data_IF_064177926264
#
_entry.id   IF_064177926264
#
_cell.length_a   1.000
_cell.length_b   1.000
_cell.length_c   1.000
_cell.angle_alpha   90.00
_cell.angle_beta   90.00
_cell.angle_gamma   90.00
#
_symmetry.space_group_name_H-M   'P 1'
#
loop_
_entity.id
_entity.type
_entity.pdbx_description
1 polymer ?
#
# COMPACT_ATOMS: atom_id res chain seq x y z
N UNK A 1 -31.08 -2.73 -19.13
CA UNK A 1 -29.76 -2.55 -18.43
C UNK A 1 -28.77 -3.21 -18.96
N UNK A 2 -27.88 -2.26 -19.98
CA UNK A 2 -26.61 -3.04 -20.44
C UNK A 2 -25.62 -3.13 -19.30
N UNK A 3 -25.19 -4.10 -18.72
CA UNK A 3 -23.50 -4.14 -17.66
C UNK A 3 -22.63 -4.01 -18.89
N UNK A 4 -22.06 -2.38 -18.90
CA UNK A 4 -20.75 -3.03 -19.26
C UNK A 4 -19.51 -3.07 -18.88
N UNK A 5 -18.58 -3.33 -19.01
CA UNK A 5 -17.63 -4.34 -18.34
C UNK A 5 -16.59 -2.35 -18.01
N UNK A 6 -16.78 -2.12 -17.01
CA UNK A 6 -16.15 -1.12 -16.37
C UNK A 6 -14.47 -1.45 -16.11
N UNK A 7 -13.63 -0.95 -17.15
CA UNK A 7 -12.36 -0.95 -17.20
C UNK A 7 -11.98 0.33 -16.15
N UNK A 8 -11.47 -0.28 -15.20
CA UNK A 8 -11.13 0.51 -13.97
C UNK A 8 -9.71 0.89 -14.42
N UNK A 9 -9.37 1.86 -14.71
CA UNK A 9 -8.18 2.69 -14.90
C UNK A 9 -6.85 1.89 -13.91
N UNK A 10 -6.07 1.28 -13.92
CA UNK A 10 -5.17 1.11 -12.63
C UNK A 10 -4.22 2.40 -12.37
N UNK A 11 -4.06 2.97 -13.17
CA UNK A 11 -3.42 4.44 -13.00
C UNK A 11 -4.65 5.37 -13.10
N UNK A 12 -5.41 5.71 -11.94
CA UNK A 12 -6.66 7.27 -12.18
C UNK A 12 -6.23 8.03 -12.27
N UNK A 13 -5.09 8.77 -11.48
CA UNK A 13 -4.79 9.78 -12.10
C UNK A 13 -3.36 10.13 -11.99
N UNK A 14 -3.16 11.19 -13.15
CA UNK A 14 -1.75 11.59 -13.19
C UNK A 14 -1.43 12.58 -14.31
N UNK A 15 -0.48 13.44 -13.88
CA UNK A 15 -0.49 15.01 -14.52
C UNK A 15 0.84 15.47 -13.47
N UNK A 16 1.01 16.45 -14.49
CA UNK A 16 2.08 17.56 -13.88
C UNK A 16 1.41 18.56 -12.31
N UNK A 17 2.01 18.28 -11.28
CA UNK A 17 1.76 19.19 -10.40
C UNK A 17 3.21 20.48 -10.08
N UNK A 18 2.92 20.88 -8.62
CA UNK A 18 3.85 22.23 -8.71
C UNK A 18 5.38 22.15 -9.24
N UNK A 19 6.20 23.08 -9.56
CA UNK A 19 7.56 23.14 -10.22
C UNK A 19 8.05 21.78 -10.76
N UNK A 20 7.28 21.26 -12.18
CA UNK A 20 7.62 20.52 -13.00
C UNK A 20 8.16 18.81 -12.27
N UNK A 21 7.19 18.66 -11.25
CA UNK A 21 6.90 17.35 -10.71
C UNK A 21 6.05 16.85 -11.12
N UNK A 22 5.59 15.61 -11.87
CA UNK A 22 5.26 14.32 -12.76
C UNK A 22 4.34 13.91 -11.44
N UNK A 23 3.39 13.56 -11.27
CA UNK A 23 1.85 12.55 -10.19
C UNK A 23 1.88 11.60 -11.16
N UNK A 24 1.95 10.62 -10.83
CA UNK A 24 1.24 9.13 -10.96
C UNK A 24 0.83 8.54 -10.36
N UNK A 25 -0.95 8.29 -9.72
CA UNK A 25 -1.08 7.00 -8.71
C UNK A 25 -1.24 5.80 -9.26
N UNK A 26 -0.98 5.06 -8.69
CA UNK A 26 -1.27 3.60 -9.32
C UNK A 26 -2.27 2.79 -8.14
N UNK A 27 -3.34 2.48 -8.43
CA UNK A 27 -4.08 1.65 -7.57
C UNK A 27 -4.29 0.29 -7.70
N UNK A 28 -3.23 -0.39 -8.83
CA UNK A 28 -3.33 -1.93 -8.22
C UNK A 28 -2.55 -2.34 -9.78
N UNK A 29 -1.19 -3.40 -9.93
CA UNK A 29 -0.75 -4.15 -10.48
C UNK A 29 -1.69 -5.02 -11.60
N UNK A 30 -2.90 -4.18 -12.19
CA UNK A 30 -3.69 -5.55 -12.80
C UNK A 30 -2.40 -4.98 -14.25
N UNK A 31 -2.94 -5.93 -15.92
CA UNK A 31 -2.45 -6.07 -17.24
C UNK A 31 -2.25 -4.77 -17.57
N UNK A 32 -0.76 -4.14 -17.93
CA UNK A 32 -0.91 -3.23 -18.88
C UNK A 32 -0.52 -1.92 -17.81
N UNK A 33 -0.14 -2.18 -16.27
CA UNK A 33 -0.01 -0.73 -15.17
C UNK A 33 1.46 -0.31 -16.18
N UNK A 34 2.60 -0.92 -16.25
CA UNK A 34 3.67 -0.81 -16.24
C UNK A 34 3.87 0.60 -17.41
N UNK A 35 3.06 -0.58 -18.96
CA UNK A 35 2.74 0.28 -20.01
C UNK A 35 1.96 1.73 -19.45
N UNK A 36 0.93 1.47 -18.98
CA UNK A 36 -0.07 3.17 -18.90
C UNK A 36 1.24 4.06 -17.99
N UNK A 37 1.58 3.76 -17.30
CA UNK A 37 2.58 4.47 -16.15
C UNK A 37 3.56 5.05 -16.93
N UNK A 38 4.12 4.29 -17.85
CA UNK A 38 5.16 4.71 -19.20
C UNK A 38 5.09 5.89 -19.78
N UNK A 39 3.11 5.76 -20.53
CA UNK A 39 2.91 6.48 -21.57
C UNK A 39 2.41 8.03 -20.65
N UNK A 40 2.08 7.75 -19.34
CA UNK A 40 1.53 8.81 -18.59
C UNK A 40 2.97 9.99 -18.45
N UNK A 41 4.09 9.21 -17.88
CA UNK A 41 5.72 10.10 -17.53
C UNK A 41 6.13 10.78 -19.53
N UNK A 42 5.56 9.48 -20.45
CA UNK A 42 5.77 10.31 -21.45
C UNK A 42 5.07 11.32 -22.13
N UNK A 43 3.35 11.48 -21.50
CA UNK A 43 2.96 12.56 -22.26
C UNK A 43 3.44 14.04 -21.28
N UNK A 44 3.67 13.60 -19.99
CA UNK A 44 3.95 14.82 -18.97
C UNK A 44 5.31 15.12 -19.18
N UNK A 45 6.53 14.67 -20.03
CA UNK A 45 8.03 14.96 -20.98
C UNK A 45 7.26 15.96 -22.14
N UNK A 46 6.35 15.67 -22.92
CA UNK A 46 5.90 16.36 -23.92
C UNK A 46 5.03 17.52 -23.49
N UNK A 47 4.19 17.18 -22.57
CA UNK A 47 4.15 18.81 -21.88
C UNK A 47 4.54 19.62 -21.24
N UNK A 48 5.39 19.19 -20.76
CA UNK A 48 6.66 19.75 -19.70
C UNK A 48 8.29 19.19 -20.15
N UNK A 49 9.15 19.91 -20.90
CA UNK A 49 10.33 19.75 -21.67
C UNK A 49 11.17 20.05 -20.13
N UNK A 50 10.40 20.98 -19.36
CA UNK A 50 11.30 21.30 -17.99
C UNK A 50 11.18 19.91 -16.67
N UNK A 51 10.51 18.79 -17.18
CA UNK A 51 10.10 17.64 -15.87
C UNK A 51 11.20 17.57 -15.51
N UNK A 52 11.26 17.71 -13.98
CA UNK A 52 12.12 17.42 -12.78
C UNK A 52 11.94 16.17 -12.32
N UNK A 53 11.30 15.07 -12.07
CA UNK A 53 11.31 14.22 -11.68
C UNK A 53 9.63 13.57 -11.74
N UNK A 54 9.43 12.65 -10.68
CA UNK A 54 8.05 11.83 -10.79
C UNK A 54 7.93 11.63 -9.53
N UNK A 55 6.80 11.72 -8.91
CA UNK A 55 6.22 11.09 -7.71
C UNK A 55 5.12 9.80 -8.08
N UNK A 56 5.90 8.43 -8.14
CA UNK A 56 4.64 7.20 -8.20
C UNK A 56 4.15 7.09 -6.67
N UNK A 57 2.53 6.98 -6.25
CA UNK A 57 2.23 6.89 -5.40
C UNK A 57 1.73 5.20 -5.51
N UNK A 58 2.13 4.40 -4.39
CA UNK A 58 1.35 3.09 -4.18
C UNK A 58 0.93 3.40 -2.83
N UNK A 59 0.25 4.61 -2.26
CA UNK A 59 -0.27 4.30 -0.85
C UNK A 59 -1.54 3.31 -1.08
N UNK A 60 -2.04 2.37 -0.46
CA UNK A 60 -3.25 1.63 -0.74
C UNK A 60 -3.29 0.58 -1.47
N UNK A 61 -1.84 0.30 -1.95
CA UNK A 61 -2.03 -0.29 -3.45
C UNK A 61 -1.49 -1.69 -2.62
N UNK A 62 -2.01 -2.58 -2.26
CA UNK A 62 -1.98 -4.33 -2.04
C UNK A 62 -1.22 -5.05 -3.08
N UNK A 63 -0.90 -4.30 -4.77
CA UNK A 63 -0.27 -5.32 -5.28
C UNK A 63 -1.05 -5.59 -6.11
N UNK A 64 -0.19 -7.08 -7.09
CA UNK A 64 -0.60 -7.45 -7.96
C UNK A 64 0.03 -8.89 -9.23
N UNK A 65 -0.14 -8.07 -10.27
CA UNK A 65 1.12 -8.94 -11.02
C UNK A 65 2.04 -8.72 -11.10
N UNK A 66 3.30 -9.83 -10.74
CA UNK A 66 4.61 -9.66 -10.68
C UNK A 66 5.43 -9.23 -12.01
N UNK A 67 5.13 -9.43 -13.08
CA UNK A 67 5.55 -9.04 -14.43
C UNK A 67 5.30 -7.11 -14.36
N UNK A 68 4.23 -7.07 -13.89
CA UNK A 68 3.74 -5.50 -14.11
C UNK A 68 4.84 -4.79 -12.87
N UNK A 69 5.21 -5.28 -11.95
CA UNK A 69 6.03 -4.48 -10.68
C UNK A 69 7.62 -4.83 -11.81
N UNK A 70 7.69 -5.59 -12.65
CA UNK A 70 9.11 -5.55 -13.02
C UNK A 70 8.95 -4.12 -14.21
N UNK A 71 8.36 -4.59 -15.17
CA UNK A 71 7.97 -3.78 -15.91
C UNK A 71 8.05 -2.26 -15.28
N UNK A 72 7.36 -1.55 -14.02
CA UNK A 72 7.57 -0.21 -13.71
C UNK A 72 8.46 -0.62 -13.19
N UNK A 73 9.78 -0.85 -12.71
CA UNK A 73 11.26 -0.71 -12.40
C UNK A 73 11.81 -0.88 -13.34
N UNK A 74 11.88 -1.18 -14.52
CA UNK A 74 12.71 -1.27 -16.10
C UNK A 74 12.34 0.28 -16.47
N UNK A 75 11.03 0.79 -16.01
CA UNK A 75 11.05 2.54 -16.47
C UNK A 75 12.41 3.70 -15.96
N UNK A 76 12.80 3.27 -14.99
CA UNK A 76 13.88 3.74 -14.40
C UNK A 76 15.33 3.52 -14.93
N UNK A 77 15.00 1.51 -14.32
CA UNK A 77 16.16 1.17 -14.50
C UNK A 77 16.73 0.27 -15.82
N UNK A 78 18.24 0.28 -16.54
CA UNK A 78 18.75 -0.06 -17.62
C UNK A 78 18.01 -1.60 -17.99
N UNK A 79 18.42 -1.65 -18.65
CA UNK A 79 18.15 -3.47 -18.91
C UNK A 79 19.50 -4.35 -18.28
N UNK A 80 18.88 -6.04 -18.03
CA UNK A 80 19.40 -6.36 -17.59
C UNK A 80 19.59 -6.32 -15.94
N UNK A 81 19.01 -5.36 -15.11
CA UNK A 81 19.38 -5.40 -13.93
C UNK A 81 17.91 -6.14 -13.33
N UNK A 82 19.08 -7.13 -12.24
CA UNK A 82 17.95 -8.12 -10.55
C UNK A 82 16.78 -6.80 -10.48
N UNK A 83 15.70 -7.25 -10.39
CA UNK A 83 14.45 -6.71 -9.87
C UNK A 83 13.85 -7.38 -8.03
N UNK A 84 14.01 -8.50 -8.54
CA UNK A 84 13.58 -9.80 -7.38
C UNK A 84 13.48 -10.94 -8.13
N UNK A 85 14.05 -11.56 -7.27
CA UNK A 85 14.13 -13.27 -7.01
C UNK A 85 13.08 -13.51 -6.16
N UNK A 86 13.22 -15.50 -6.55
CA UNK A 86 11.99 -15.65 -6.02
C UNK A 86 12.71 -17.35 -5.25
N UNK A 87 13.06 -17.80 -4.23
CA UNK A 87 13.69 -19.00 -3.67
C UNK A 87 12.65 -20.14 -2.83
N UNK A 88 12.58 -20.91 -3.04
CA UNK A 88 11.76 -22.02 -2.43
C UNK A 88 12.39 -23.15 -1.83
N UNK A 89 11.37 -23.84 -1.41
CA UNK A 89 12.10 -25.09 -1.03
C UNK A 89 12.89 -26.08 -1.94
N UNK A 90 12.29 -25.87 -3.15
CA UNK A 90 12.73 -26.42 -4.47
C UNK A 90 13.75 -25.69 -5.13
N UNK A 91 15.26 -26.04 -5.15
CA UNK A 91 15.88 -24.91 -5.55
C UNK A 91 16.16 -24.75 -7.32
N UNK A 92 15.72 -25.72 -7.75
CA UNK A 92 15.39 -25.92 -9.45
C UNK A 92 14.20 -24.96 -9.81
N UNK A 93 13.24 -24.06 -8.66
CA UNK A 93 12.41 -23.61 -9.04
C UNK A 93 12.33 -22.14 -8.79
N UNK A 94 13.60 -22.00 -8.34
CA UNK A 94 14.11 -20.71 -8.38
C UNK A 94 14.53 -19.33 -9.50
N UNK A 95 13.77 -18.13 -9.08
CA UNK A 95 13.77 -17.68 -10.20
C UNK A 95 14.40 -16.52 -9.97
N UNK A 96 14.99 -15.58 -10.87
CA UNK A 96 15.68 -14.22 -11.19
C UNK A 96 15.27 -13.72 -12.02
N UNK A 97 14.48 -12.38 -11.65
CA UNK A 97 13.81 -11.85 -12.50
C UNK A 97 14.00 -10.34 -12.69
N UNK A 98 15.04 -9.73 -14.06
CA UNK A 98 15.55 -8.40 -14.17
C UNK A 98 14.39 -8.04 -15.46
N UNK A 99 15.08 -6.87 -15.14
CA UNK A 99 14.81 -5.61 -16.37
C UNK A 99 15.26 -6.12 -17.73
N UNK A 100 14.09 -6.12 -18.84
CA UNK A 100 13.86 -6.85 -20.04
C UNK A 100 14.48 -5.68 -21.39
N UNK A 101 14.25 -4.76 -21.16
CA UNK A 101 13.50 -3.22 -22.18
C UNK A 101 15.34 -2.42 -21.24
N UNK A 102 15.56 -1.63 -22.60
CA UNK A 102 15.96 -0.12 -22.25
C UNK A 102 14.83 0.82 -21.45
N UNK A 103 15.80 1.32 -20.24
CA UNK A 103 14.73 2.16 -19.72
C UNK A 103 14.00 3.35 -20.38
N UNK A 104 13.10 4.00 -20.09
CA UNK A 104 12.81 4.99 -20.69
C UNK A 104 13.19 6.27 -20.27
N UNK A 105 13.70 6.43 -19.11
CA UNK A 105 14.57 7.57 -18.52
C UNK A 105 15.48 6.87 -17.40
N UNK A 106 16.86 7.41 -17.45
CA UNK A 106 17.72 6.45 -16.05
C UNK A 106 18.00 7.49 -15.61
N UNK A 107 17.69 8.82 -15.86
CA UNK A 107 17.87 10.21 -14.97
C UNK A 107 16.92 10.99 -14.14
N UNK A 108 15.95 10.75 -14.86
CA UNK A 108 14.73 11.31 -14.41
C UNK A 108 14.68 10.74 -12.56
N UNK A 109 14.43 11.81 -11.82
CA UNK A 109 14.40 11.71 -10.65
C UNK A 109 12.82 10.92 -9.70
N UNK A 110 13.33 9.82 -9.38
CA UNK A 110 11.73 9.50 -9.09
C UNK A 110 11.41 8.73 -7.38
N UNK A 111 10.48 9.46 -6.67
CA UNK A 111 9.99 9.36 -5.22
C UNK A 111 8.91 8.85 -5.66
N UNK A 112 8.99 7.33 -4.58
CA UNK A 112 7.81 6.53 -4.32
C UNK A 112 7.19 6.99 -3.17
N UNK A 113 5.73 6.59 -3.12
CA UNK A 113 5.10 6.82 -1.96
C UNK A 113 4.69 5.54 -1.55
N UNK A 114 4.58 5.31 -0.32
CA UNK A 114 3.90 4.24 0.40
C UNK A 114 3.57 3.94 1.99
N UNK A 115 2.61 2.98 2.06
CA UNK A 115 2.21 3.30 3.22
C UNK A 115 1.83 1.57 3.95
N UNK A 116 1.56 1.51 5.22
CA UNK A 116 1.14 -0.10 5.97
C UNK A 116 0.15 -0.88 4.71
N UNK A 117 -0.41 -0.35 4.04
CA UNK A 117 -1.44 -1.30 3.14
C UNK A 117 -0.98 -0.89 1.75
N UNK A 118 0.89 -0.92 1.54
CA UNK A 118 1.56 -0.80 0.56
C UNK A 118 2.28 -2.23 0.16
N UNK A 119 1.32 -3.33 -0.26
CA UNK A 119 2.01 -4.96 -0.16
C UNK A 119 2.76 -5.55 -1.46
N UNK A 120 3.27 -6.29 -1.76
CA UNK A 120 3.47 -7.38 -2.62
C UNK A 120 4.02 -6.92 -3.53
N UNK A 121 3.88 -6.46 -4.98
CA UNK A 121 4.22 -5.86 -6.13
C UNK A 121 4.50 -4.29 -6.13
N UNK A 122 3.69 -3.30 -4.98
CA UNK A 122 4.16 -1.86 -4.53
C UNK A 122 5.35 -2.41 -4.08
N UNK A 123 6.02 -3.29 -3.33
CA UNK A 123 6.72 -3.70 -2.55
C UNK A 123 8.28 -3.93 -2.96
N UNK A 124 7.70 -4.95 -3.84
CA UNK A 124 9.01 -4.85 -5.25
C UNK A 124 9.23 -3.76 -5.87
N UNK A 125 8.46 -2.94 -6.40
CA UNK A 125 8.67 -2.14 -7.20
C UNK A 125 9.06 -0.64 -5.89
N UNK A 126 9.03 -0.41 -4.73
CA UNK A 126 9.52 0.19 -3.96
C UNK A 126 10.87 0.14 -3.59
N UNK A 127 11.06 -1.58 -2.95
CA UNK A 127 12.33 -1.89 -2.64
C UNK A 127 13.38 -1.75 -3.66
N UNK A 128 12.78 -2.52 -4.57
CA UNK A 128 13.75 -2.36 -6.24
C UNK A 128 14.47 -0.97 -6.41
N UNK A 129 13.68 0.13 -6.34
CA UNK A 129 13.94 1.85 -6.14
C UNK A 129 15.01 1.94 -5.72
N UNK A 130 14.60 1.72 -4.33
CA UNK A 130 15.26 1.96 -3.00
C UNK A 130 16.49 1.60 -3.01
N UNK A 131 16.70 -0.16 -3.55
CA UNK A 131 17.69 -1.30 -3.26
C UNK A 131 19.18 -0.77 -4.52
N UNK A 132 18.34 -0.20 -5.34
CA UNK A 132 19.57 0.21 -6.55
C UNK A 132 19.82 1.35 -6.45
N UNK A 133 19.14 2.15 -5.07
CA UNK A 133 19.53 3.80 -5.18
C UNK A 133 19.29 4.10 -6.26
N UNK A 134 17.71 4.07 -7.41
CA UNK A 134 17.48 4.90 -8.33
C UNK A 134 16.60 6.16 -7.62
N UNK A 135 16.02 5.48 -6.56
CA UNK A 135 14.69 6.91 -5.80
C UNK A 135 14.77 6.95 -4.55
N UNK A 136 13.84 7.73 -3.90
CA UNK A 136 13.61 7.89 -2.38
C UNK A 136 12.68 7.21 -2.24
N UNK A 137 12.52 6.33 -1.20
CA UNK A 137 10.79 6.19 -0.45
C UNK A 137 10.23 7.04 0.38
N UNK A 138 9.04 7.09 0.87
CA UNK A 138 8.73 8.39 1.28
C UNK A 138 7.20 7.55 1.72
N UNK A 139 6.71 8.27 3.13
CA UNK A 139 5.93 7.71 3.94
C UNK A 139 5.59 6.71 4.76
N UNK A 140 5.13 5.55 5.21
CA UNK A 140 5.24 4.78 5.81
C UNK A 140 5.73 3.56 5.82
N UNK A 141 6.34 2.43 6.81
CA UNK A 141 6.50 0.89 6.09
C UNK A 141 5.23 0.40 5.89
N UNK A 142 5.77 -0.70 4.64
CA UNK A 142 4.71 -1.35 4.00
C UNK A 142 3.98 -2.17 4.41
N UNK A 143 3.13 -3.14 4.30
CA UNK A 143 2.92 -4.33 4.54
C UNK A 143 3.88 -5.20 5.40
N UNK A 144 4.56 -6.03 4.00
CA UNK A 144 5.73 -6.65 4.61
C UNK A 144 4.94 -8.02 3.94
N UNK A 145 4.62 -8.25 2.56
CA UNK A 145 4.22 -9.65 2.27
C UNK A 145 5.44 -10.04 1.11
N UNK A 146 5.79 -10.77 1.56
CA UNK A 146 7.38 -11.47 1.30
C UNK A 146 7.36 -12.46 0.59
N UNK A 147 5.98 -13.42 0.79
CA UNK A 147 5.41 -14.63 0.18
C UNK A 147 5.25 -14.40 -1.33
N UNK A 148 5.35 -15.36 -1.85
CA UNK A 148 4.66 -15.74 -3.61
C UNK A 148 4.07 -17.02 -3.11
N UNK A 149 2.71 -17.15 -3.85
CA UNK A 149 2.00 -17.98 -3.77
C UNK A 149 1.21 -18.75 -5.13
N UNK A 150 1.17 -19.74 -5.84
CA UNK A 150 0.92 -20.81 -7.10
C UNK A 150 -0.35 -21.19 -6.83
N UNK A 151 -1.11 -21.01 -7.84
CA UNK A 151 -2.65 -22.20 -7.85
C UNK A 151 -2.01 -23.02 -8.12
N UNK A 152 -2.63 -24.63 -8.02
CA UNK A 152 -2.78 -25.48 -8.86
C UNK A 152 -4.22 -25.61 -8.99
N UNK A 153 -4.18 -26.48 -10.25
CA UNK A 153 -6.21 -27.13 -9.98
C UNK A 153 -6.28 -28.62 -9.78
N UNK A 154 -6.87 -28.67 -8.77
CA UNK A 154 -7.08 -29.95 -7.92
C UNK A 154 -7.86 -30.86 -8.48
N UNK A 155 -8.97 -30.22 -9.88
CA UNK A 155 -10.33 -30.76 -10.22
C UNK A 155 -11.27 -30.04 -9.56
N UNK A 156 -12.35 -30.66 -9.91
CA UNK A 156 -14.16 -30.48 -10.03
C UNK A 156 -13.76 -28.99 -10.03
N UNK A 157 -13.39 -27.86 -11.07
CA UNK A 157 -13.82 -26.54 -10.86
C UNK A 157 -12.81 -25.97 -9.44
N UNK A 158 -12.16 -26.77 -9.11
CA UNK A 158 -11.25 -26.14 -7.23
C UNK A 158 -9.97 -25.67 -8.16
N UNK A 159 -9.29 -24.80 -6.99
CA UNK A 159 -7.79 -24.03 -7.02
C UNK A 159 -7.35 -24.39 -5.86
N UNK A 160 -6.31 -24.75 -5.80
CA UNK A 160 -5.06 -25.14 -4.56
C UNK A 160 -4.53 -23.74 -4.62
N UNK A 161 -4.42 -22.30 -3.56
CA UNK A 161 -3.10 -21.46 -3.68
C UNK A 161 -2.14 -22.38 -2.45
N UNK A 162 -1.61 -22.29 -2.82
CA UNK A 162 -0.37 -22.82 -2.48
C UNK A 162 0.81 -21.55 -2.17
N UNK A 163 1.37 -20.85 -0.92
CA UNK A 163 2.40 -20.16 -0.63
C UNK A 163 3.75 -21.17 -1.04
N UNK A 164 4.58 -21.16 -2.07
CA UNK A 164 5.95 -22.15 -2.23
C UNK A 164 6.98 -21.28 -2.27
N UNK A 165 7.35 -20.13 -2.15
CA UNK A 165 8.41 -19.43 -2.03
C UNK A 165 8.77 -17.65 -1.12
N UNK A 166 9.57 -17.49 -1.38
CA UNK A 166 9.88 -16.09 -0.26
C UNK A 166 10.11 -15.18 -1.78
N UNK A 167 9.95 -13.99 -1.75
CA UNK A 167 10.65 -13.27 -2.76
C UNK A 167 12.01 -12.35 -1.93
N UNK A 168 13.22 -11.87 -2.51
CA UNK A 168 14.22 -10.84 -2.06
C UNK A 168 14.30 -10.08 -3.33
N UNK A 169 14.40 -8.40 -2.83
CA UNK A 169 14.74 -7.29 -3.34
C UNK A 169 16.25 -7.55 -3.65
N UNK A 170 16.47 -6.37 -4.41
CA UNK A 170 18.17 -6.33 -5.06
C UNK A 170 19.61 -6.46 -4.24
N UNK A 171 18.75 -5.94 -2.83
CA UNK A 171 20.34 -5.85 -2.27
C UNK A 171 20.22 -7.31 -1.09
N UNK A 172 19.52 -8.09 -1.97
CA UNK A 172 19.46 -9.78 -1.04
C UNK A 172 17.98 -10.06 0.12
N UNK A 173 17.65 -9.16 0.73
CA UNK A 173 16.96 -9.18 1.61
C UNK A 173 15.88 -9.54 1.49
N UNK A 174 15.21 -10.44 2.15
CA UNK A 174 13.43 -10.67 1.78
C UNK A 174 12.51 -9.73 3.26
N UNK A 175 11.85 -9.35 2.24
CA UNK A 175 10.80 -8.08 3.20
C UNK A 175 9.67 -8.81 4.04
N UNK A 176 9.34 -9.84 4.29
CA UNK A 176 8.31 -10.85 4.93
C UNK A 176 8.43 -10.33 6.00
N UNK A 177 6.99 -9.72 6.87
CA UNK A 177 7.06 -8.92 7.99
C UNK A 177 7.33 -10.00 8.95
N UNK A 178 6.42 -10.95 8.93
CA UNK A 178 6.39 -11.96 10.12
C UNK A 178 7.40 -12.96 10.18
N UNK A 179 8.17 -13.42 11.17
CA UNK A 179 8.90 -14.65 11.18
C UNK A 179 7.65 -15.65 12.31
N UNK A 180 8.17 -16.77 12.09
CA UNK A 180 7.05 -17.48 12.84
C UNK A 180 7.72 -18.42 13.74
N UNK A 181 6.82 -18.28 14.85
CA UNK A 181 7.56 -19.23 16.13
C UNK A 181 6.53 -20.29 16.74
N UNK A 182 6.22 -21.07 16.38
CA UNK A 182 5.42 -22.39 16.99
C UNK A 182 4.59 -22.58 16.13
N UNK A 183 4.10 -21.48 15.25
CA UNK A 183 3.14 -20.87 14.04
C UNK A 183 2.44 -19.67 14.52
N UNK A 184 2.87 -19.16 15.55
CA UNK A 184 2.85 -17.79 15.65
C UNK A 184 3.21 -16.64 14.74
N UNK A 185 2.80 -15.91 13.87
CA UNK A 185 3.47 -14.38 13.85
C UNK A 185 4.39 -13.85 14.60
N UNK A 186 5.34 -13.75 14.71
CA UNK A 186 6.13 -12.94 15.41
C UNK A 186 6.68 -11.51 14.84
N UNK A 187 6.54 -10.25 15.04
CA UNK A 187 7.05 -9.50 14.76
C UNK A 187 8.37 -9.33 15.33
N UNK A 188 9.69 -8.79 14.08
CA UNK A 188 10.65 -8.81 14.96
C UNK A 188 11.03 -7.45 14.96
N UNK A 189 11.64 -6.72 15.89
CA UNK A 189 11.83 -5.49 16.36
C UNK A 189 13.01 -4.93 15.47
N UNK A 190 12.84 -3.86 15.05
CA UNK A 190 14.16 -3.35 13.85
C UNK A 190 15.46 -3.21 14.63
N UNK A 191 15.72 -3.40 15.58
CA UNK A 191 17.67 -3.52 16.35
C UNK A 191 17.46 -4.95 15.69
N UNK A 192 16.85 -5.75 15.80
CA UNK A 192 16.71 -7.40 16.08
C UNK A 192 16.98 -8.23 14.71
N UNK A 193 16.75 -6.79 13.42
CA UNK A 193 16.44 -7.25 12.10
C UNK A 193 17.89 -7.24 11.17
N UNK A 194 18.06 -8.43 10.64
CA UNK A 194 19.13 -8.36 9.79
C UNK A 194 19.35 -6.93 8.82
N UNK A 195 21.06 -6.48 8.87
CA UNK A 195 21.24 -4.96 8.28
C UNK A 195 21.46 -5.78 6.78
N UNK A 196 20.89 -5.12 5.42
CA UNK A 196 21.21 -4.97 4.21
C UNK A 196 21.70 -3.79 4.01
N UNK A 197 22.29 -3.55 2.53
CA UNK A 197 22.72 -2.72 1.75
C UNK A 197 22.43 -2.27 0.67
N UNK A 198 21.91 -0.49 0.28
CA UNK A 198 21.64 -0.25 -0.90
C UNK A 198 22.67 -0.46 -1.91
N UNK A 199 22.73 -0.71 -3.11
CA UNK A 199 24.07 -0.26 -4.06
C UNK A 199 24.84 0.98 -3.65
N UNK A 200 24.26 2.29 -3.27
CA UNK A 200 24.62 3.41 -2.72
C UNK A 200 25.43 3.08 -1.44
N UNK A 201 24.78 2.34 -0.77
CA UNK A 201 25.38 1.69 0.83
C UNK A 201 24.52 2.21 1.85
N UNK A 202 23.17 2.98 1.69
CA UNK A 202 22.28 3.15 2.48
C UNK A 202 21.87 1.68 3.59
N UNK A 203 21.73 1.68 4.31
CA UNK A 203 21.66 0.96 5.33
C UNK A 203 19.71 1.12 5.41
N UNK A 204 19.74 -0.42 4.80
CA UNK A 204 18.10 -1.50 4.83
C UNK A 204 17.99 -2.48 5.67
N UNK A 205 17.02 -2.36 6.37
CA UNK A 205 16.86 -3.72 7.02
C UNK A 205 15.99 -4.85 6.35
N UNK A 206 16.26 -6.08 6.78
CA UNK A 206 15.03 -7.50 6.07
C UNK A 206 13.96 -7.66 6.98
N UNK A 207 12.90 -7.85 6.72
CA UNK A 207 11.43 -8.43 7.47
C UNK A 207 11.04 -6.96 7.71
N UNK A 208 9.73 -6.99 8.13
CA UNK A 208 8.85 -6.02 8.05
C UNK A 208 8.34 -5.16 7.06
N UNK A 209 8.35 -5.28 5.86
CA UNK A 209 8.70 -4.49 4.89
C UNK A 209 9.08 -3.95 4.03
N UNK A 210 9.52 -2.89 3.78
CA UNK A 210 10.10 -1.81 2.76
C UNK A 210 10.22 -0.56 4.09
N UNK A 211 10.81 0.04 4.39
CA UNK A 211 11.37 1.03 5.38
C UNK A 211 11.02 2.27 4.76
N UNK A 212 10.47 3.28 4.80
CA UNK A 212 10.94 4.49 4.17
C UNK A 212 11.98 4.88 4.29
N UNK A 213 12.21 5.92 4.03
CA UNK A 213 13.71 6.83 3.63
C UNK A 213 13.50 7.79 4.72
N UNK A 214 12.34 8.49 3.75
CA UNK A 214 11.71 9.51 4.88
C UNK A 214 10.19 9.23 5.67
N UNK A 215 10.21 8.84 6.67
CA UNK A 215 9.08 8.45 7.44
C UNK A 215 7.99 9.65 7.31
N UNK A 216 6.69 9.47 7.07
CA UNK A 216 5.79 10.44 7.33
C UNK A 216 4.74 9.51 8.91
N UNK A 217 4.74 10.29 9.75
CA UNK A 217 4.12 9.77 10.38
C UNK A 217 2.41 9.64 10.40
N UNK A 218 1.71 9.23 9.75
CA UNK A 218 -0.05 9.50 9.80
C UNK A 218 -0.25 10.74 10.54
N UNK A 219 -1.10 11.63 10.01
CA UNK A 219 -1.68 12.44 11.10
C UNK A 219 -2.65 11.09 11.07
N UNK A 220 -3.19 10.86 12.61
CA UNK A 220 -3.71 9.82 13.08
C UNK A 220 -5.35 10.21 13.05
N UNK A 221 -5.61 11.45 12.82
CA UNK A 221 -6.74 12.32 13.07
C UNK A 221 -6.82 11.89 14.83
N UNK A 222 -8.04 12.75 15.22
CA UNK A 222 -8.68 12.94 16.39
C UNK A 222 -9.39 11.63 16.01
N UNK A 223 -9.72 10.78 17.23
CA UNK A 223 -10.43 9.63 17.31
C UNK A 223 -12.04 9.85 16.77
N UNK A 224 -12.36 10.82 16.49
CA UNK A 224 -13.75 11.48 15.94
C UNK A 224 -13.73 11.33 14.20
N UNK A 225 -12.51 12.12 14.14
CA UNK A 225 -12.69 11.95 12.24
C UNK A 225 -12.12 10.55 12.02
N UNK A 226 -11.56 9.56 12.56
CA UNK A 226 -11.33 7.78 12.08
C UNK A 226 -12.65 7.49 12.26
N UNK A 227 -13.43 7.84 13.82
CA UNK A 227 -15.06 7.47 13.11
C UNK A 227 -15.97 7.67 11.73
N UNK A 228 -15.81 9.16 12.20
CA UNK A 228 -16.06 9.59 10.47
C UNK A 228 -15.82 8.75 9.09
N UNK A 229 -14.98 8.51 9.08
CA UNK A 229 -14.10 8.09 8.36
C UNK A 229 -14.53 6.36 7.74
N UNK A 230 -14.45 5.40 9.52
CA UNK A 230 -14.82 4.49 8.85
C UNK A 230 -16.22 3.80 9.34
N UNK A 231 -17.57 5.28 9.02
CA UNK A 231 -18.79 4.97 9.74
C UNK A 231 -19.33 5.52 7.92
N UNK A 232 -18.10 5.30 7.10
CA UNK A 232 -18.51 6.11 5.91
C UNK A 232 -19.06 7.53 5.88
N UNK A 233 -19.41 8.35 6.51
CA UNK A 233 -19.94 9.62 6.38
C UNK A 233 -19.44 10.63 6.03
N UNK A 234 -18.08 10.68 5.59
CA UNK A 234 -17.25 11.66 4.83
C UNK A 234 -17.49 10.91 3.18
N UNK A 235 -17.46 9.90 2.91
CA UNK A 235 -18.13 9.34 1.57
C UNK A 235 -19.53 9.59 1.25
N UNK A 236 -20.47 9.26 2.28
CA UNK A 236 -21.50 9.41 1.86
C UNK A 236 -22.13 11.18 1.58
N UNK A 237 -21.22 11.81 2.74
CA UNK A 237 -21.78 13.24 2.62
C UNK A 237 -21.07 13.57 1.29
N UNK A 238 -19.77 13.46 0.96
CA UNK A 238 -19.06 13.69 -0.59
C UNK A 238 -19.97 13.17 -1.63
N UNK A 239 -20.52 11.82 -1.23
CA UNK A 239 -22.06 11.51 -2.28
C UNK A 239 -22.75 12.34 -2.30
N UNK A 240 -23.59 12.90 -1.48
CA UNK A 240 -24.49 14.01 -1.16
C UNK A 240 -23.87 15.02 -1.98
N UNK A 241 -23.25 15.75 -1.76
CA UNK A 241 -22.26 16.80 -2.27
C UNK A 241 -22.29 17.01 -3.89
N UNK A 242 -21.45 16.03 -4.89
CA UNK A 242 -21.36 15.83 -6.09
C UNK A 242 -22.36 16.20 -6.55
N UNK A 243 -23.98 15.55 -5.95
CA UNK A 243 -24.74 15.54 -6.60
C UNK A 243 -25.81 17.17 -6.27
N UNK A 244 -25.09 17.93 -5.79
CA UNK A 244 -25.27 19.45 -5.81
C UNK A 244 -24.18 20.28 -6.19
N UNK A 245 -23.13 19.59 -6.69
CA UNK A 245 -22.63 20.83 -6.82
C UNK A 245 -21.79 19.74 -8.45
N UNK A 246 -21.97 19.79 -9.44
CA UNK A 246 -21.71 19.03 -10.69
C UNK A 246 -20.35 19.67 -11.08
N UNK A 247 -19.54 20.66 -10.70
CA UNK A 247 -18.23 20.75 -10.89
C UNK A 247 -17.58 21.29 -9.75
N UNK A 248 -16.14 20.97 -9.66
CA UNK A 248 -15.55 21.78 -8.33
C UNK A 248 -14.07 22.23 -8.89
N UNK A 249 -13.49 23.54 -8.05
CA UNK A 249 -12.45 23.78 -8.42
C UNK A 249 -11.38 22.83 -8.50
N UNK A 250 -10.34 22.99 -9.36
CA UNK A 250 -9.00 22.09 -9.89
C UNK A 250 -8.17 22.20 -7.96
N UNK A 251 -7.66 21.00 -8.20
CA UNK A 251 -7.06 20.32 -6.38
C UNK A 251 -6.17 21.50 -6.24
N UNK A 252 -5.28 22.36 -6.92
CA UNK A 252 -4.63 23.10 -6.02
C UNK A 252 -5.24 24.39 -5.37
N UNK A 253 -6.39 24.45 -6.08
CA UNK A 253 -7.50 25.85 -5.84
C UNK A 253 -8.57 25.21 -4.93
N UNK A 254 -9.12 24.23 -4.89
CA UNK A 254 -10.66 23.71 -4.09
C UNK A 254 -10.19 24.18 -2.74
N UNK A 255 -11.07 25.08 -2.05
CA UNK A 255 -11.31 25.17 -0.90
C UNK A 255 -12.82 24.65 -0.18
N UNK A 256 -12.84 24.09 0.73
CA UNK A 256 -14.47 23.03 1.13
C UNK A 256 -15.18 24.36 2.21
N UNK A 257 -15.79 24.77 2.09
CA UNK A 257 -16.58 25.68 2.28
C UNK A 257 -18.29 25.71 3.28
N UNK A 258 -18.37 24.29 2.73
CA UNK A 258 -20.03 23.85 3.03
C UNK A 258 -19.73 23.36 4.44
N UNK A 259 -19.04 23.17 5.94
CA UNK A 259 -18.74 22.59 6.92
C UNK A 259 -19.57 22.83 7.79
N UNK A 260 -20.41 23.57 7.63
CA UNK A 260 -21.81 23.68 8.67
C UNK A 260 -22.93 22.97 7.96
N UNK A 261 -23.42 22.49 6.38
CA UNK A 261 -23.64 21.69 5.86
C UNK A 261 -23.56 20.26 6.11
N UNK A 262 -22.21 19.87 6.07
CA UNK A 262 -21.59 18.78 6.43
C UNK A 262 -21.80 18.38 7.73
N UNK A 263 -21.76 19.67 8.94
CA UNK A 263 -22.35 19.66 10.49
C UNK A 263 -23.85 18.65 10.38
N UNK A 264 -24.80 19.17 9.93
CA UNK A 264 -25.96 19.35 9.88
C UNK A 264 -26.38 18.08 9.39
N UNK A 265 -25.61 17.08 8.16
CA UNK A 265 -25.48 15.96 7.93
C UNK A 265 -24.80 14.98 9.06
N UNK A 266 -24.18 15.09 9.76
CA UNK A 266 -23.89 14.21 10.61
C UNK A 266 -24.59 14.18 11.59
N UNK A 267 -25.32 15.26 12.09
CA UNK A 267 -26.44 15.15 13.19
C UNK A 267 -27.60 14.43 12.88
N UNK A 268 -28.28 14.73 11.91
CA UNK A 268 -28.92 14.54 10.86
C UNK A 268 -29.28 12.41 10.88
N UNK A 269 -28.20 11.94 10.42
CA UNK A 269 -28.07 10.44 10.52
C UNK A 269 -27.29 9.73 11.82
N UNK A 270 -27.36 10.53 13.21
CA UNK A 270 -27.29 10.06 14.53
C UNK A 270 -26.04 8.55 14.24
N UNK A 271 -24.86 9.25 13.73
CA UNK A 271 -23.92 8.36 13.36
C UNK A 271 -23.63 7.72 14.65
N UNK A 272 -23.33 6.59 14.85
CA UNK A 272 -22.61 6.14 16.30
C UNK A 272 -21.09 6.17 16.19
N UNK A 273 -20.65 7.01 17.42
CA UNK A 273 -19.23 7.50 17.92
C UNK A 273 -19.60 6.97 19.20
N UNK A 274 -18.64 5.85 19.42
CA UNK A 274 -18.43 6.08 21.06
C UNK A 274 -16.53 5.33 21.11
N UNK A 275 -16.20 6.17 22.20
CA UNK A 275 -15.00 6.41 22.26
C UNK A 275 -14.21 4.49 22.64
N UNK A 276 -13.51 4.52 22.99
CA UNK A 276 -12.39 3.46 23.01
C UNK A 276 -12.79 3.75 24.64
N UNK A 277 -12.41 4.33 25.39
CA UNK A 277 -13.01 4.49 26.93
C UNK A 277 -13.76 4.34 27.18
N UNK A 278 -15.29 4.63 26.47
CA UNK A 278 -16.61 4.03 26.88
C UNK A 278 -17.14 2.83 26.65
N UNK A 279 -16.42 1.89 25.73
CA UNK A 279 -16.34 0.55 25.24
C UNK A 279 -15.86 -0.03 26.16
N UNK A 280 -14.55 0.41 26.91
CA UNK A 280 -13.57 -0.32 27.77
C UNK A 280 -14.59 -0.15 29.10
N UNK A 281 -15.41 1.26 29.26
CA UNK A 281 -16.37 1.11 30.37
C UNK A 281 -17.83 0.07 30.55
N UNK A 282 -18.25 0.22 29.11
CA UNK A 282 -18.84 -0.85 29.20
C UNK A 282 -19.11 -1.71 29.58
N UNK A 283 -17.42 -2.70 28.63
CA UNK A 283 -16.66 -4.14 28.62
C UNK A 283 -16.68 -4.46 30.34
N UNK A 284 -16.46 -3.29 31.39
CA UNK A 284 -16.12 -3.16 32.79
C UNK A 284 -17.50 -3.07 33.74
N UNK A 285 -18.43 -3.02 33.08
CA UNK A 285 -19.74 -2.51 33.89
C UNK A 285 -19.99 -4.23 34.16
N UNK A 286 -20.10 -4.43 35.59
CA UNK A 286 -20.29 -5.97 35.84
C UNK A 286 -21.48 -6.29 35.45
N UNK A 287 -21.66 -7.38 34.78
CA UNK A 287 -22.92 -8.53 33.76
C UNK A 287 -23.81 -8.08 35.59
N UNK A 288 -24.77 -7.72 35.56
CA UNK A 288 -25.99 -7.30 36.32
C UNK A 288 -26.39 -8.85 36.85
N UNK A 289 -25.97 -9.33 38.15
CA UNK A 289 -26.15 -10.53 38.95
C UNK A 289 -25.68 -11.91 38.50
N UNK A 290 -24.98 -11.99 38.51
CA UNK A 290 -24.30 -13.51 38.97
C UNK A 290 -23.42 -13.32 40.73
N UNK A 291 -23.94 -12.35 41.21
CA UNK A 291 -23.41 -12.24 42.64
C UNK A 291 -24.97 -12.69 43.45
N UNK A 292 -25.42 -14.22 43.50
CA UNK A 292 -26.43 -15.12 44.49
C UNK A 292 -26.10 -16.45 44.17
N UNK A 293 -24.78 -16.69 45.18
CA UNK A 293 -24.94 -17.40 46.58
C UNK A 293 -23.86 -18.27 46.97
N UNK A 294 -23.30 -17.76 47.75
CA UNK A 294 -21.95 -18.23 48.74
C UNK A 294 -22.66 -19.92 49.03
N UNK A 295 -22.42 -21.30 48.38
CA UNK A 295 -22.28 -22.59 48.96
C UNK A 295 -20.95 -23.34 48.02
N UNK A 296 -19.86 -23.71 48.63
CA UNK A 296 -19.82 -24.50 49.27
C UNK A 296 -18.10 -24.34 49.89
N UNK A 297 -18.12 -23.51 51.58
CA UNK A 297 -17.12 -23.77 52.40
C UNK A 297 -17.08 -23.52 53.70
N UNK A 298 -18.22 -24.62 54.48
CA UNK A 298 -17.68 -24.90 55.65
C UNK A 298 -17.53 -26.41 55.88
N UNK A 299 -16.47 -26.49 56.71
CA UNK A 299 -15.83 -27.81 57.05
C UNK A 299 -17.15 -28.81 57.95
N UNK A 300 -16.81 -30.39 57.89
CA UNK A 300 -16.36 -30.99 58.71
C UNK A 300 -15.83 -32.13 57.79
#
# INVERSE_FOLDING_TARGET
MNRGEIKMSNAPYSGIIRDHVGYVSLTTFTQDAGKNIADAIKTMKKEDPLLKGVILDLRDNGGGLLMEAINIVNIFVPNGVEVVSTRGKVRDWDKTFTTQRPALDETLPVVVLINKHSASASEIVSGAIQDLDRGVIIGQRSYGKGLVQNTKDIGFNSKLKLTTSKYYIPSGRCIQSVSYRNGEPLDVPDNERHVFRTKGGRKVLDGGGVTPDILIVPDSGDAPVKALLDNYVVFNYVTKYIQTHPTIAKAEDFKFTDFEDFMKFVESNNYPFETNSEKELKELKPMPNQMNSSKYFNLI
#
